data_IF_120851050489
#
_entry.id   IF_120851050489
#
_cell.length_a   1.000
_cell.length_b   1.000
_cell.length_c   1.000
_cell.angle_alpha   90.00
_cell.angle_beta   90.00
_cell.angle_gamma   90.00
#
_symmetry.space_group_name_H-M   'P 1'
#
loop_
_entity.id
_entity.type
_entity.pdbx_description
1 polymer ?
#
# COMPACT_ATOMS: atom_id res chain seq x y z
N UNK A 1 -4.83 -51.55 6.35
CA UNK A 1 -4.38 -51.00 4.91
C UNK A 1 -5.11 -49.61 4.69
N UNK A 2 -6.01 -48.79 5.06
CA UNK A 2 -6.65 -48.07 5.24
C UNK A 2 -6.20 -46.67 6.35
N UNK A 3 -5.68 -47.06 7.26
CA UNK A 3 -4.89 -46.24 8.33
C UNK A 3 -3.47 -45.91 8.34
N UNK A 4 -3.02 -46.77 7.27
CA UNK A 4 -1.64 -46.71 6.61
C UNK A 4 -1.61 -45.44 5.33
N UNK A 5 -2.83 -45.68 4.54
CA UNK A 5 -2.79 -44.45 3.96
C UNK A 5 -3.16 -43.03 4.35
N UNK A 6 -3.99 -42.89 5.26
CA UNK A 6 -4.71 -41.85 5.64
C UNK A 6 -3.18 -41.34 6.21
N UNK A 7 -2.34 -42.13 6.73
CA UNK A 7 -1.25 -41.63 7.57
C UNK A 7 -0.31 -40.90 7.09
N UNK A 8 0.06 -41.31 5.48
CA UNK A 8 0.75 -40.75 4.68
C UNK A 8 -0.01 -39.83 3.60
N UNK A 9 -0.96 -39.52 3.63
CA UNK A 9 -1.43 -38.82 3.27
C UNK A 9 -1.87 -37.29 3.86
N UNK A 10 -1.95 -37.84 5.26
CA UNK A 10 -1.70 -36.42 6.47
C UNK A 10 -0.61 -36.24 6.05
N UNK A 11 0.19 -36.62 6.20
CA UNK A 11 2.24 -36.52 5.95
C UNK A 11 2.94 -35.26 4.58
N UNK A 12 1.76 -35.42 3.93
CA UNK A 12 2.40 -34.76 2.42
C UNK A 12 1.94 -33.78 2.06
N UNK A 13 0.09 -33.03 2.83
CA UNK A 13 -0.38 -32.07 2.42
C UNK A 13 -0.05 -30.59 3.57
N UNK A 14 0.39 -30.87 4.32
CA UNK A 14 0.49 -29.42 5.76
C UNK A 14 1.84 -28.78 5.18
N UNK A 15 1.05 -27.69 4.24
CA UNK A 15 1.97 -26.81 3.97
C UNK A 15 2.46 -25.74 5.50
N UNK A 16 3.67 -26.63 5.81
CA UNK A 16 4.14 -26.51 7.50
C UNK A 16 4.17 -24.87 7.43
N UNK A 17 3.32 -24.34 8.06
CA UNK A 17 3.27 -22.86 8.89
C UNK A 17 4.68 -21.88 8.39
N UNK A 18 5.88 -22.99 8.39
CA UNK A 18 7.42 -22.35 7.76
C UNK A 18 7.81 -23.26 7.12
N UNK A 19 7.34 -22.98 5.77
CA UNK A 19 8.22 -24.07 4.57
C UNK A 19 9.42 -22.68 4.22
N UNK A 20 10.40 -23.81 4.85
CA UNK A 20 12.22 -23.30 4.26
C UNK A 20 12.49 -22.86 2.94
N UNK A 21 10.81 -23.57 2.09
CA UNK A 21 12.09 -22.94 0.49
C UNK A 21 11.14 -21.39 0.01
N UNK A 22 10.21 -21.66 0.85
CA UNK A 22 9.14 -20.20 0.40
C UNK A 22 10.18 -18.88 1.35
N UNK A 23 10.50 -19.25 2.55
CA UNK A 23 11.54 -17.92 3.75
C UNK A 23 12.41 -17.97 2.35
N UNK A 24 12.92 -18.79 1.89
CA UNK A 24 14.50 -18.30 1.15
C UNK A 24 14.09 -17.65 0.21
N UNK A 25 13.29 -18.15 -0.85
CA UNK A 25 12.48 -17.40 -2.11
C UNK A 25 12.32 -16.17 -2.06
N UNK A 26 11.68 -15.77 -0.32
CA UNK A 26 10.98 -14.54 0.25
C UNK A 26 12.28 -13.74 0.23
N UNK A 27 13.19 -14.26 0.89
CA UNK A 27 14.69 -13.52 1.53
C UNK A 27 14.99 -13.13 0.04
N UNK A 28 15.79 -13.92 -0.81
CA UNK A 28 15.94 -14.10 -1.82
C UNK A 28 15.30 -12.96 -2.70
N UNK A 29 14.21 -12.93 -2.56
CA UNK A 29 12.93 -11.60 -3.41
C UNK A 29 13.42 -10.18 -2.84
N UNK A 30 13.68 -10.22 -1.78
CA UNK A 30 13.96 -8.95 -0.78
C UNK A 30 15.04 -8.38 -1.20
N UNK A 31 16.52 -9.45 -1.20
CA UNK A 31 17.50 -8.88 -1.52
C UNK A 31 17.47 -8.77 -3.06
N UNK A 32 16.92 -9.22 -3.84
CA UNK A 32 16.44 -8.90 -5.53
C UNK A 32 15.99 -7.49 -5.39
N UNK A 33 15.20 -7.26 -4.88
CA UNK A 33 14.52 -5.97 -4.99
C UNK A 33 15.16 -4.96 -4.24
N UNK A 34 16.03 -5.10 -3.49
CA UNK A 34 16.68 -3.93 -2.88
C UNK A 34 17.51 -3.69 -3.85
N UNK A 35 18.55 -4.81 -4.31
CA UNK A 35 19.46 -4.74 -5.76
C UNK A 35 18.72 -3.55 -6.93
N UNK A 36 17.60 -3.77 -7.42
CA UNK A 36 17.29 -3.21 -8.76
C UNK A 36 16.49 -2.04 -8.10
N UNK A 37 15.89 -1.66 -6.85
CA UNK A 37 15.83 -0.15 -6.17
C UNK A 37 17.23 0.44 -5.71
N UNK A 38 18.69 0.19 -5.40
CA UNK A 38 19.51 0.79 -5.56
C UNK A 38 19.47 1.34 -7.08
N UNK A 39 19.63 -0.05 -7.96
CA UNK A 39 20.21 1.04 -9.53
C UNK A 39 19.20 1.75 -9.85
N UNK A 40 17.74 1.45 -9.56
CA UNK A 40 16.76 2.39 -10.00
C UNK A 40 16.45 3.64 -10.01
N UNK A 41 16.32 3.62 -8.32
CA UNK A 41 16.06 4.58 -7.32
C UNK A 41 16.87 6.32 -7.90
N UNK A 42 17.94 6.57 -8.46
CA UNK A 42 18.57 7.38 -8.95
C UNK A 42 18.09 7.96 -10.02
N UNK A 43 17.32 7.18 -11.04
CA UNK A 43 17.22 7.65 -12.42
C UNK A 43 15.71 8.07 -12.57
N UNK A 44 14.74 7.52 -11.81
CA UNK A 44 12.91 7.74 -11.69
C UNK A 44 13.11 9.21 -10.56
N UNK A 45 13.93 9.33 -9.90
CA UNK A 45 13.25 10.87 -8.61
C UNK A 45 12.91 11.81 -9.54
N UNK A 46 13.41 11.87 -11.17
CA UNK A 46 12.98 13.35 -11.50
C UNK A 46 12.05 13.80 -12.87
N UNK A 47 11.19 12.06 -12.68
CA UNK A 47 10.29 11.70 -14.15
C UNK A 47 8.83 12.26 -13.99
N UNK A 48 8.32 13.43 -13.04
CA UNK A 48 7.03 13.32 -12.99
C UNK A 48 7.23 15.33 -12.73
N UNK A 49 6.69 15.55 -13.84
CA UNK A 49 6.54 17.27 -13.94
C UNK A 49 5.14 17.15 -14.78
N UNK A 50 4.23 18.05 -13.92
CA UNK A 50 2.78 18.43 -14.40
C UNK A 50 1.89 17.44 -14.49
N UNK A 51 0.19 17.91 -14.49
CA UNK A 51 -0.73 17.30 -14.30
C UNK A 51 -0.64 16.30 -15.69
N UNK A 52 -0.33 16.32 -16.84
CA UNK A 52 -0.65 15.84 -18.05
C UNK A 52 0.61 14.39 -17.77
N UNK A 53 1.35 14.26 -17.46
CA UNK A 53 2.68 13.89 -16.93
C UNK A 53 2.32 12.60 -15.65
N UNK A 54 1.27 13.13 -15.02
CA UNK A 54 0.72 12.03 -14.01
C UNK A 54 -0.30 11.18 -14.49
N UNK A 55 -1.18 11.11 -14.88
CA UNK A 55 -2.13 10.56 -15.59
C UNK A 55 -1.41 9.56 -16.62
N UNK A 56 -0.11 10.31 -17.28
CA UNK A 56 0.48 9.11 -18.01
C UNK A 56 1.50 8.25 -17.58
N UNK A 57 1.86 8.41 -16.50
CA UNK A 57 2.57 7.75 -15.46
C UNK A 57 1.48 6.69 -14.34
N UNK A 58 0.77 7.15 -14.35
CA UNK A 58 0.05 6.19 -13.67
C UNK A 58 -0.69 4.98 -14.80
N UNK A 59 -1.40 5.60 -15.93
CA UNK A 59 -1.78 4.94 -16.61
C UNK A 59 -0.81 3.64 -17.08
N UNK A 60 0.53 4.35 -17.29
CA UNK A 60 1.79 3.21 -18.03
C UNK A 60 2.31 2.10 -16.54
N UNK A 61 2.05 2.55 -15.17
CA UNK A 61 2.76 2.23 -14.29
C UNK A 61 1.63 0.88 -14.49
N UNK A 62 -0.10 1.08 -14.21
CA UNK A 62 -0.93 0.11 -14.35
C UNK A 62 -0.78 -0.81 -15.73
N UNK A 63 -0.55 -0.77 -16.35
CA UNK A 63 -0.72 -1.67 -17.63
C UNK A 63 0.67 -2.49 -17.45
N UNK A 64 1.89 -1.85 -17.38
CA UNK A 64 3.11 -2.14 -16.78
C UNK A 64 2.78 -3.21 -15.93
N UNK A 65 1.53 -3.27 -14.30
CA UNK A 65 1.53 -4.07 -13.12
C UNK A 65 0.50 -5.55 -13.89
N UNK A 66 -0.57 -5.01 -14.84
CA UNK A 66 -1.22 -5.82 -15.39
C UNK A 66 -0.32 -6.53 -16.55
N UNK A 67 0.49 -6.06 -17.91
CA UNK A 67 0.82 -7.22 -18.37
C UNK A 67 2.00 -7.74 -17.58
N UNK A 68 2.26 -7.60 -16.99
CA UNK A 68 3.82 -8.23 -16.07
C UNK A 68 3.29 -9.57 -15.66
N UNK A 69 2.13 -9.52 -14.85
CA UNK A 69 1.33 -10.17 -14.24
C UNK A 69 0.59 -11.30 -15.28
N UNK A 70 0.23 -11.05 -16.18
CA UNK A 70 -0.42 -11.62 -17.21
C UNK A 70 0.26 -12.37 -17.99
N UNK A 71 1.64 -12.15 -17.84
CA UNK A 71 2.41 -12.65 -19.17
C UNK A 71 3.18 -13.85 -17.84
N UNK A 72 3.35 -13.11 -16.60
CA UNK A 72 4.22 -14.49 -16.09
C UNK A 72 2.90 -15.45 -15.66
N UNK A 73 1.47 -14.98 -15.25
CA UNK A 73 0.70 -16.15 -14.65
C UNK A 73 0.27 -17.16 -16.45
N UNK A 74 0.40 -16.73 -17.14
CA UNK A 74 0.38 -17.16 -18.64
C UNK A 74 2.02 -18.40 -18.57
N UNK A 75 2.90 -17.97 -18.33
CA UNK A 75 4.26 -18.52 -18.25
C UNK A 75 3.84 -19.65 -17.67
N UNK A 76 3.73 -19.20 -15.91
CA UNK A 76 3.21 -20.61 -15.53
C UNK A 76 2.48 -21.64 -16.23
N UNK A 77 1.34 -21.19 -16.31
CA UNK A 77 0.04 -22.22 -16.36
C UNK A 77 0.27 -23.21 -17.87
N UNK A 78 1.61 -22.42 -18.95
CA UNK A 78 2.14 -23.18 -20.25
C UNK A 78 2.45 -24.29 -19.36
N UNK A 79 3.33 -24.26 -18.75
CA UNK A 79 4.88 -24.80 -18.25
C UNK A 79 3.98 -25.63 -17.08
N UNK A 80 2.99 -25.44 -16.62
CA UNK A 80 2.71 -26.09 -15.11
C UNK A 80 1.90 -27.19 -15.78
N UNK A 81 1.16 -26.82 -17.62
CA UNK A 81 -0.01 -27.41 -17.18
C UNK A 81 0.22 -29.73 -17.49
N UNK A 82 1.09 -29.52 -18.41
CA UNK A 82 1.85 -31.05 -18.45
C UNK A 82 1.74 -31.99 -16.98
N UNK A 83 2.25 -30.99 -16.01
CA UNK A 83 2.52 -31.66 -14.80
C UNK A 83 1.40 -31.69 -13.70
N UNK A 84 -0.17 -30.70 -14.30
CA UNK A 84 -0.86 -30.20 -13.37
C UNK A 84 -1.97 -31.85 -13.73
N UNK A 85 -2.39 -32.61 -12.92
CA UNK A 85 -3.28 -33.81 -12.81
C UNK A 85 -4.67 -32.46 -13.01
N UNK A 86 -5.72 -33.37 -12.80
CA UNK A 86 -7.21 -32.74 -12.54
C UNK A 86 -6.87 -31.93 -11.08
N UNK A 87 -6.25 -32.95 -10.27
CA UNK A 87 -6.41 -31.99 -8.69
C UNK A 87 -5.58 -30.97 -8.63
N UNK A 88 -4.50 -30.49 -9.41
CA UNK A 88 -2.95 -30.19 -9.53
C UNK A 88 -3.72 -28.38 -9.91
N UNK A 89 -4.57 -28.91 -10.52
CA UNK A 89 -5.50 -27.41 -11.42
C UNK A 89 -6.37 -27.24 -10.54
N UNK A 90 -7.31 -27.97 -9.44
CA UNK A 90 -8.19 -27.71 -8.53
C UNK A 90 -7.37 -26.97 -7.77
N UNK A 91 -6.02 -27.31 -7.01
CA UNK A 91 -5.64 -26.61 -6.11
C UNK A 91 -4.65 -25.12 -6.32
N UNK A 92 -4.42 -24.94 -7.93
CA UNK A 92 -4.31 -23.86 -8.13
C UNK A 92 -5.40 -22.72 -8.38
N UNK A 93 -6.72 -23.27 -9.09
CA UNK A 93 -7.55 -22.22 -8.77
C UNK A 93 -8.24 -22.18 -6.90
N UNK A 94 -8.11 -23.15 -6.47
CA UNK A 94 -8.22 -22.81 -5.11
C UNK A 94 -7.37 -21.93 -3.97
N UNK A 95 -6.12 -21.89 -4.79
CA UNK A 95 -5.19 -20.92 -4.18
C UNK A 95 -5.43 -19.67 -4.58
N UNK A 96 -5.74 -19.27 -5.71
CA UNK A 96 -5.95 -17.99 -6.44
C UNK A 96 -7.02 -17.42 -5.53
N UNK A 97 -8.30 -18.43 -5.25
CA UNK A 97 -9.51 -18.66 -5.04
C UNK A 97 -9.55 -17.91 -3.66
N UNK A 98 -8.88 -18.62 -2.65
CA UNK A 98 -8.36 -18.76 -1.69
C UNK A 98 -7.98 -17.02 -1.30
N UNK A 99 -6.85 -16.95 -2.07
CA UNK A 99 -6.05 -15.07 -1.82
C UNK A 99 -7.29 -14.39 -1.65
N UNK A 100 -8.09 -14.63 -3.01
CA UNK A 100 -9.06 -13.54 -3.43
C UNK A 100 -9.97 -13.31 -2.27
N UNK A 101 -10.16 -14.28 -1.94
CA UNK A 101 -11.38 -14.19 -1.23
C UNK A 101 -11.17 -13.68 0.56
N UNK A 102 -10.16 -14.08 0.95
CA UNK A 102 -9.19 -13.41 2.45
C UNK A 102 -8.73 -11.93 2.00
N UNK A 103 -8.70 -11.68 0.83
CA UNK A 103 -8.64 -10.57 0.67
C UNK A 103 -9.55 -9.47 0.62
N UNK A 104 -10.62 -10.12 -0.02
CA UNK A 104 -12.28 -9.31 -0.14
C UNK A 104 -12.53 -9.25 1.33
N UNK A 105 -12.56 -10.35 2.04
CA UNK A 105 -13.31 -10.11 3.58
C UNK A 105 -12.10 -9.46 4.11
N UNK A 106 -11.23 -9.51 3.95
CA UNK A 106 -10.26 -8.30 4.64
C UNK A 106 -10.45 -7.09 4.67
N UNK A 107 -10.88 -6.64 3.12
CA UNK A 107 -11.24 -5.26 2.70
C UNK A 107 -12.54 -5.13 3.08
N UNK A 108 -13.49 -6.22 3.36
CA UNK A 108 -14.91 -5.66 3.77
C UNK A 108 -14.86 -5.22 5.65
N UNK A 109 -13.46 -5.98 6.02
CA UNK A 109 -13.51 -6.10 8.12
C UNK A 109 -12.81 -4.89 8.18
N UNK A 110 -11.88 -4.27 7.29
CA UNK A 110 -11.28 -3.63 7.46
C UNK A 110 -11.81 -1.67 8.33
N UNK A 111 -13.23 -1.61 8.24
CA UNK A 111 -13.24 -0.69 8.63
C UNK A 111 -13.59 -0.74 10.01
N UNK A 112 -13.97 -2.00 10.74
CA UNK A 112 -14.58 -2.66 11.49
C UNK A 112 -13.08 -3.03 12.63
N UNK A 113 -12.62 -2.92 12.51
CA UNK A 113 -11.09 -3.72 12.76
C UNK A 113 -10.16 -2.18 13.02
N UNK A 114 -10.20 -0.78 11.93
CA UNK A 114 -9.74 0.29 12.07
C UNK A 114 -10.53 1.22 13.07
N UNK A 115 -11.90 1.22 13.37
CA UNK A 115 -12.51 1.56 14.49
C UNK A 115 -12.61 1.28 15.57
N UNK A 116 -12.22 -0.02 15.68
CA UNK A 116 -11.96 -0.91 17.10
C UNK A 116 -10.61 -0.36 17.47
N UNK A 117 -9.22 -0.86 16.86
CA UNK A 117 -8.13 -0.36 17.21
C UNK A 117 -7.77 0.60 17.35
N UNK A 118 -8.12 1.63 16.50
CA UNK A 118 -7.79 3.29 16.86
C UNK A 118 -8.79 3.68 17.99
N UNK A 119 -10.00 3.11 18.24
CA UNK A 119 -10.80 4.05 19.22
C UNK A 119 -11.57 5.04 18.54
N UNK A 120 -11.99 4.86 17.37
CA UNK A 120 -12.61 5.96 16.33
C UNK A 120 -14.39 6.50 17.42
N UNK A 121 -14.11 7.81 17.46
CA UNK A 121 -15.31 8.49 17.92
C UNK A 121 -15.81 9.48 16.77
N UNK A 122 -17.34 9.28 16.55
CA UNK A 122 -17.97 10.25 15.69
C UNK A 122 -17.82 11.41 16.41
N UNK A 123 -16.93 13.00 15.47
CA UNK A 123 -17.16 14.37 16.38
C UNK A 123 -18.70 14.96 15.36
N UNK A 124 -19.22 15.99 15.67
CA UNK A 124 -20.04 16.68 14.99
C UNK A 124 -19.19 17.98 14.33
N UNK A 125 -18.12 18.50 15.21
CA UNK A 125 -17.31 19.66 14.72
C UNK A 125 -16.51 19.09 13.48
N UNK A 126 -15.75 18.11 13.44
CA UNK A 126 -15.65 17.09 12.80
C UNK A 126 -16.28 17.26 11.18
N UNK A 127 -17.03 16.76 11.41
CA UNK A 127 -18.01 16.09 10.71
C UNK A 127 -18.78 17.43 9.70
N UNK A 128 -19.05 18.26 10.68
CA UNK A 128 -19.13 19.80 9.83
C UNK A 128 -18.06 19.70 8.63
N UNK A 129 -17.14 20.17 9.14
CA UNK A 129 -16.06 20.44 8.43
C UNK A 129 -15.70 19.48 6.92
N UNK A 130 -15.88 17.83 7.18
CA UNK A 130 -15.64 17.10 6.12
C UNK A 130 -16.99 17.14 5.10
N UNK A 131 -17.84 17.53 5.63
CA UNK A 131 -18.96 18.17 4.97
C UNK A 131 -19.22 19.25 3.50
N UNK A 132 -18.67 20.16 3.95
CA UNK A 132 -17.70 21.39 3.76
C UNK A 132 -17.12 21.42 2.84
N UNK A 133 -16.15 20.19 2.66
CA UNK A 133 -14.92 20.30 1.87
C UNK A 133 -15.29 19.12 1.28
N UNK A 134 -15.81 18.41 1.38
CA UNK A 134 -16.87 17.59 0.20
C UNK A 134 -17.46 17.86 -0.66
N UNK A 135 -18.56 19.12 -0.24
CA UNK A 135 -19.21 20.10 -1.09
C UNK A 135 -18.79 20.62 -1.98
N UNK A 136 -17.60 21.47 -1.34
CA UNK A 136 -16.36 22.16 -2.33
C UNK A 136 -16.09 21.50 -3.29
N UNK A 137 -15.77 20.11 -3.01
CA UNK A 137 -15.01 19.33 -3.95
C UNK A 137 -16.08 18.51 -5.33
N UNK A 138 -16.97 18.54 -4.50
CA UNK A 138 -17.63 18.05 -5.17
C UNK A 138 -18.49 16.41 -5.44
N UNK A 139 -17.70 15.97 -3.68
CA UNK A 139 -17.85 14.36 -3.62
C UNK A 139 -18.99 13.91 -3.94
N UNK A 140 -19.51 12.78 -4.45
CA UNK A 140 -20.94 11.81 -4.87
C UNK A 140 -21.43 11.21 -3.97
N UNK A 141 -20.74 11.17 -2.67
CA UNK A 141 -20.81 10.06 -1.47
C UNK A 141 -21.14 10.96 0.15
N UNK A 142 -21.58 10.72 0.79
CA UNK A 142 -21.49 10.57 2.27
C UNK A 142 -20.28 9.86 3.14
N UNK A 143 -19.55 10.72 3.66
CA UNK A 143 -18.61 10.49 4.63
C UNK A 143 -18.63 10.36 6.25
N UNK A 144 -18.30 9.45 6.57
CA UNK A 144 -17.91 9.77 8.41
C UNK A 144 -16.73 10.23 9.01
N UNK A 145 -16.97 11.30 9.01
CA UNK A 145 -15.88 12.25 10.41
C UNK A 145 -15.76 11.20 11.64
N UNK A 146 -14.63 10.75 12.15
CA UNK A 146 -13.88 10.45 13.03
C UNK A 146 -12.99 10.77 13.92
N UNK A 147 -12.65 11.22 15.54
CA UNK A 147 -11.42 11.39 15.78
C UNK A 147 -10.85 9.88 16.19
N UNK A 148 -9.62 9.78 16.60
CA UNK A 148 -8.91 8.44 16.65
C UNK A 148 -7.75 9.39 17.43
N UNK A 149 -7.19 8.06 18.27
CA UNK A 149 -5.80 8.56 18.95
C UNK A 149 -4.70 8.36 17.84
N UNK A 150 -3.12 8.84 18.44
CA UNK A 150 -2.51 8.68 17.51
C UNK A 150 -1.29 9.98 17.51
N UNK A 151 -0.38 9.72 16.97
CA UNK A 151 0.57 11.05 16.33
C UNK A 151 -0.09 11.76 15.48
N UNK A 152 0.10 13.05 15.26
CA UNK A 152 -0.36 13.88 13.96
C UNK A 152 -0.43 12.86 12.66
N UNK A 153 -1.95 12.61 11.91
CA UNK A 153 -1.97 12.02 11.39
C UNK A 153 -3.66 12.11 10.26
N UNK A 154 -4.29 11.84 9.54
CA UNK A 154 -5.14 11.82 9.18
C UNK A 154 -5.65 10.75 7.99
N UNK A 155 -6.37 10.04 8.00
CA UNK A 155 -6.69 9.12 6.64
C UNK A 155 -7.60 8.42 6.54
N UNK A 156 -8.29 8.26 4.97
CA UNK A 156 -9.43 7.88 4.60
C UNK A 156 -9.60 6.12 4.21
N UNK A 157 -10.36 5.64 5.15
CA UNK A 157 -10.44 4.00 4.98
C UNK A 157 -12.08 3.78 5.02
N UNK A 158 -12.31 2.54 4.32
CA UNK A 158 -13.89 1.81 4.36
C UNK A 158 -14.29 1.80 3.01
N UNK A 159 -15.33 1.18 2.41
CA UNK A 159 -15.79 0.79 1.14
C UNK A 159 -17.30 1.04 1.02
N UNK A 160 -17.61 0.95 -0.44
CA UNK A 160 -18.95 1.34 -0.40
C UNK A 160 -20.01 0.81 0.22
N UNK A 161 -19.54 -0.77 0.80
CA UNK A 161 -20.50 -1.52 1.50
C UNK A 161 -20.72 -1.18 3.37
N UNK A 162 -19.58 -0.69 3.80
CA UNK A 162 -19.71 -0.60 5.31
C UNK A 162 -19.47 1.10 5.46
N UNK A 163 -19.37 2.24 4.47
CA UNK A 163 -19.11 3.47 4.64
C UNK A 163 -17.45 4.01 4.36
N UNK A 164 -17.32 5.14 4.46
CA UNK A 164 -16.81 6.24 3.86
C UNK A 164 -16.16 6.48 5.26
N UNK A 165 -14.93 6.83 5.43
CA UNK A 165 -14.55 7.24 6.85
C UNK A 165 -13.39 8.23 6.75
N UNK A 166 -13.51 9.27 7.01
CA UNK A 166 -12.13 10.15 7.05
C UNK A 166 -11.98 10.29 8.97
N UNK A 167 -10.90 9.87 8.91
CA UNK A 167 -10.38 9.60 10.35
C UNK A 167 -9.07 11.14 10.46
N UNK A 168 -9.11 11.81 11.22
CA UNK A 168 -8.45 12.71 12.08
C UNK A 168 -7.69 12.38 13.25
N UNK A 169 -6.40 12.66 13.92
CA UNK A 169 -6.11 12.40 15.25
C UNK A 169 -6.35 13.51 16.05
N UNK A 170 -6.42 13.90 16.87
CA UNK A 170 -6.49 14.81 18.00
C UNK A 170 -5.55 15.50 18.19
N UNK A 171 -4.21 15.00 18.14
CA UNK A 171 -2.74 15.54 17.62
C UNK A 171 -3.10 15.97 16.55
N UNK A 172 -3.59 15.98 15.44
CA UNK A 172 -3.44 16.50 13.93
C UNK A 172 -4.22 17.82 13.90
N UNK A 173 -5.58 17.23 14.79
CA UNK A 173 -6.26 18.88 15.09
C UNK A 173 -5.32 20.04 16.17
N UNK A 174 -4.52 19.79 16.91
CA UNK A 174 -3.90 20.69 17.66
C UNK A 174 -2.82 21.07 17.00
N UNK A 175 -2.13 19.92 15.72
CA UNK A 175 -1.24 20.62 15.24
C UNK A 175 -1.19 21.75 14.00
N UNK A 176 -3.10 21.85 13.12
CA UNK A 176 -3.30 22.22 11.95
C UNK A 176 -4.23 23.55 12.61
N UNK A 177 -4.33 24.89 11.87
CA UNK A 177 -5.18 25.53 11.78
C UNK A 177 -6.30 25.03 10.94
N UNK A 178 -6.99 25.60 11.33
CA UNK A 178 -8.95 25.51 10.15
C UNK A 178 -8.83 25.67 8.77
N UNK A 179 -7.67 26.14 8.58
CA UNK A 179 -7.65 25.78 6.61
C UNK A 179 -6.58 24.87 6.02
N UNK A 180 -5.54 24.67 7.50
CA UNK A 180 -4.42 23.45 6.89
C UNK A 180 -5.43 22.14 7.19
N UNK A 181 -6.27 21.95 8.00
CA UNK A 181 -7.25 21.29 8.50
C UNK A 181 -8.09 20.77 7.14
N UNK A 182 -8.70 21.49 6.89
CA UNK A 182 -9.87 21.45 5.58
C UNK A 182 -8.69 21.00 4.46
N UNK A 183 -7.58 21.34 4.10
CA UNK A 183 -6.72 21.31 3.17
C UNK A 183 -6.30 19.44 3.40
N UNK A 184 -6.21 19.58 4.25
CA UNK A 184 -5.98 17.43 4.70
C UNK A 184 -6.81 16.66 4.70
N UNK A 185 -7.82 17.39 5.40
CA UNK A 185 -9.60 16.99 4.77
C UNK A 185 -9.63 16.30 3.50
N UNK A 186 -9.25 17.67 2.89
CA UNK A 186 -9.08 17.13 1.23
C UNK A 186 -8.52 16.69 0.71
N UNK A 187 -7.35 16.20 0.93
CA UNK A 187 -6.57 15.48 0.66
C UNK A 187 -7.16 13.85 0.81
N UNK A 188 -7.54 13.55 1.99
CA UNK A 188 -7.98 12.80 2.35
C UNK A 188 -9.88 12.31 1.51
N UNK A 189 -10.36 13.27 1.37
CA UNK A 189 -11.56 13.11 -0.04
C UNK A 189 -10.88 12.95 -1.27
N UNK A 190 -9.82 13.28 -1.78
CA UNK A 190 -9.27 12.90 -2.88
C UNK A 190 -8.93 11.38 -3.05
N UNK A 191 -8.43 10.75 -2.14
CA UNK A 191 -8.58 8.71 -2.04
C UNK A 191 -9.83 8.67 -2.21
N UNK A 192 -11.29 8.55 -1.92
CA UNK A 192 -12.85 8.02 -1.83
C UNK A 192 -12.73 8.74 -3.07
N UNK A 193 -12.47 10.10 -4.19
CA UNK A 193 -13.01 10.45 -5.35
C UNK A 193 -12.29 9.56 -6.03
N UNK A 194 -11.23 9.00 -5.58
CA UNK A 194 -10.30 8.32 -7.04
C UNK A 194 -10.64 6.52 -6.72
N UNK A 195 -11.25 6.21 -5.54
CA UNK A 195 -11.64 5.19 -5.28
C UNK A 195 -10.00 3.79 -4.75
N UNK A 196 -9.24 4.66 -4.45
CA UNK A 196 -8.02 4.48 -4.20
C UNK A 196 -7.82 3.19 -3.06
N UNK A 197 -8.71 2.66 -2.25
CA UNK A 197 -8.92 1.88 -1.73
C UNK A 197 -9.16 0.42 -2.26
N UNK A 198 -10.21 0.61 -3.29
CA UNK A 198 -10.25 -0.35 -4.28
C UNK A 198 -9.58 -0.86 -5.14
N UNK A 199 -8.80 0.14 -5.78
CA UNK A 199 -7.68 -0.23 -6.57
C UNK A 199 -6.07 -0.61 -6.11
N UNK A 200 -6.00 -0.11 -4.81
CA UNK A 200 -5.17 -0.65 -4.05
C UNK A 200 -5.31 -2.08 -3.95
N UNK A 201 -6.39 -2.02 -3.52
CA UNK A 201 -6.61 -3.86 -2.93
C UNK A 201 -6.26 -4.43 -4.52
N UNK A 202 -6.94 -4.07 -5.52
CA UNK A 202 -7.15 -5.05 -6.49
C UNK A 202 -5.10 -5.26 -6.82
N UNK A 203 -4.39 -3.96 -6.85
CA UNK A 203 -3.15 -4.04 -7.71
C UNK A 203 -2.14 -4.84 -6.41
N UNK A 204 -3.15 -4.94 -4.83
CA UNK A 204 -2.09 -5.72 -4.26
C UNK A 204 -2.26 -6.80 -3.76
N UNK A 205 -3.48 -7.68 -4.78
CA UNK A 205 -3.71 -9.27 -4.80
C UNK A 205 -2.09 -9.34 -6.05
N UNK A 206 -2.05 -8.71 -6.78
CA UNK A 206 -1.66 -9.06 -8.32
C UNK A 206 0.22 -10.23 -7.55
N UNK A 207 1.06 -9.14 -7.12
CA UNK A 207 2.00 -9.93 -6.57
C UNK A 207 1.93 -11.11 -5.63
N UNK A 208 0.74 -10.98 -4.81
CA UNK A 208 0.67 -12.18 -3.86
C UNK A 208 0.49 -13.67 -4.50
N UNK A 209 -0.44 -13.09 -5.72
CA UNK A 209 -0.82 -14.52 -6.65
C UNK A 209 0.28 -14.67 -7.38
N UNK A 210 1.26 -14.12 -7.97
CA UNK A 210 2.25 -14.05 -8.60
C UNK A 210 3.54 -15.05 -7.51
N UNK A 211 3.32 -14.98 -6.55
CA UNK A 211 4.69 -14.88 -5.52
C UNK A 211 3.89 -16.13 -5.10
N UNK A 212 3.14 -16.60 -4.93
CA UNK A 212 2.76 -18.00 -4.09
C UNK A 212 1.91 -19.32 -5.73
N UNK A 213 1.72 -18.49 -6.34
CA UNK A 213 2.19 -19.89 -8.02
C UNK A 213 3.43 -19.70 -8.28
N UNK A 214 4.37 -18.88 -8.07
CA UNK A 214 5.67 -19.15 -8.54
C UNK A 214 6.40 -20.29 -7.20
N UNK A 215 6.20 -20.01 -5.91
CA UNK A 215 6.37 -20.73 -4.82
C UNK A 215 5.89 -22.40 -5.26
N UNK A 216 4.21 -22.91 -5.51
CA UNK A 216 4.17 -23.92 -5.90
C UNK A 216 4.47 -24.42 -6.64
N UNK A 217 5.12 -23.51 -8.14
CA UNK A 217 6.00 -23.98 -9.17
C UNK A 217 6.97 -24.97 -8.85
N UNK A 218 7.80 -24.40 -7.63
CA UNK A 218 9.03 -24.44 -7.64
C UNK A 218 9.14 -25.81 -6.89
N UNK A 219 7.97 -25.85 -5.72
CA UNK A 219 7.55 -27.29 -5.34
C UNK A 219 7.31 -28.12 -6.07
N UNK A 220 6.52 -28.28 -7.00
CA UNK A 220 5.93 -28.93 -8.36
C UNK A 220 7.31 -29.48 -8.68
N UNK A 221 8.09 -28.95 -9.13
CA UNK A 221 9.17 -29.17 -9.95
C UNK A 221 10.90 -30.23 -9.03
N UNK A 222 10.36 -29.11 -7.62
CA UNK A 222 11.20 -30.52 -6.89
C UNK A 222 10.38 -31.82 -6.39
N UNK A 223 9.39 -31.90 -6.23
CA UNK A 223 8.73 -32.77 -6.19
C UNK A 223 8.26 -34.20 -7.09
N UNK A 224 8.45 -33.80 -8.44
CA UNK A 224 8.61 -35.06 -9.22
C UNK A 224 10.12 -35.13 -9.99
N UNK A 225 10.54 -35.93 -8.98
CA UNK A 225 11.77 -36.44 -9.73
C UNK A 225 12.45 -37.33 -10.51
N UNK A 226 11.27 -37.35 -11.32
CA UNK A 226 11.21 -38.28 -12.39
C UNK A 226 11.13 -38.17 -13.99
N UNK A 227 11.99 -38.34 -14.26
CA UNK A 227 12.28 -38.27 -15.41
C UNK A 227 11.44 -37.96 -16.61
N UNK A 228 10.45 -36.76 -16.59
CA UNK A 228 9.86 -35.94 -17.81
C UNK A 228 11.02 -34.75 -17.74
N UNK A 229 11.84 -34.37 -18.75
CA UNK A 229 12.51 -33.32 -18.71
C UNK A 229 12.20 -32.16 -18.67
N UNK A 230 11.09 -31.55 -18.07
CA UNK A 230 10.47 -30.46 -17.98
C UNK A 230 10.49 -29.51 -16.59
N UNK A 231 10.46 -30.63 -15.45
CA UNK A 231 11.25 -30.11 -13.92
C UNK A 231 12.09 -29.10 -13.55
N UNK A 232 13.32 -28.57 -14.64
CA UNK A 232 14.16 -27.75 -14.50
C UNK A 232 13.58 -26.64 -15.01
N UNK A 233 12.64 -26.53 -16.46
CA UNK A 233 12.26 -25.24 -16.64
C UNK A 233 10.81 -24.85 -15.89
N UNK A 234 10.37 -25.59 -15.04
CA UNK A 234 9.50 -25.38 -14.20
C UNK A 234 9.95 -24.63 -13.16
N UNK A 235 11.47 -25.21 -12.32
CA UNK A 235 11.95 -24.73 -11.13
C UNK A 235 12.13 -23.12 -12.03
N UNK A 236 12.68 -22.92 -13.07
CA UNK A 236 13.27 -21.80 -13.55
C UNK A 236 12.17 -20.37 -13.72
N UNK A 237 10.86 -21.40 -13.88
CA UNK A 237 10.08 -20.90 -14.17
C UNK A 237 9.21 -19.63 -13.10
N UNK A 238 8.91 -20.65 -12.28
CA UNK A 238 8.85 -20.55 -10.51
C UNK A 238 9.64 -19.64 -9.88
N UNK A 239 10.74 -19.78 -9.75
CA UNK A 239 11.99 -18.90 -8.94
C UNK A 239 11.99 -17.13 -10.05
N UNK A 240 11.74 -17.13 -11.05
CA UNK A 240 11.51 -15.95 -12.14
C UNK A 240 10.06 -15.36 -11.23
N UNK A 241 9.24 -16.72 -11.20
CA UNK A 241 7.84 -15.56 -11.29
C UNK A 241 8.02 -15.14 -9.57
N UNK A 242 8.84 -15.80 -8.78
CA UNK A 242 9.19 -15.32 -7.24
C UNK A 242 9.77 -13.47 -7.32
N UNK A 243 10.99 -13.72 -8.03
CA UNK A 243 11.09 -12.76 -8.67
C UNK A 243 11.02 -11.75 -9.17
N UNK A 244 10.12 -11.84 -10.05
CA UNK A 244 8.85 -10.44 -10.90
C UNK A 244 7.86 -10.56 -10.08
N UNK A 245 7.05 -11.06 -9.16
CA UNK A 245 6.18 -10.78 -7.98
C UNK A 245 6.74 -9.75 -7.22
N UNK A 246 8.36 -9.44 -7.26
CA UNK A 246 8.84 -8.21 -5.97
C UNK A 246 8.71 -7.15 -6.57
N UNK A 247 9.41 -7.47 -7.79
CA UNK A 247 9.22 -6.20 -9.36
C UNK A 247 7.58 -5.45 -9.06
N UNK A 248 6.79 -6.31 -9.42
CA UNK A 248 5.35 -6.29 -9.62
C UNK A 248 4.70 -5.39 -7.71
N UNK A 249 5.29 -5.63 -7.00
CA UNK A 249 5.48 -4.88 -6.06
C UNK A 249 5.89 -3.31 -5.49
N UNK A 250 7.26 -3.32 -6.70
CA UNK A 250 7.83 -1.60 -6.65
C UNK A 250 6.94 -0.88 -7.50
N UNK A 251 6.03 -1.63 -8.64
CA UNK A 251 5.45 -1.24 -9.08
C UNK A 251 4.15 -0.25 -8.68
N UNK A 252 3.36 -1.61 -7.58
CA UNK A 252 2.36 -1.04 -7.05
C UNK A 252 2.66 0.20 -5.96
N UNK A 253 3.99 -0.08 -5.24
CA UNK A 253 4.31 0.98 -4.66
C UNK A 253 4.45 2.66 -5.27
N UNK A 254 5.03 2.55 -6.85
CA UNK A 254 4.92 3.51 -7.86
C UNK A 254 4.01 4.18 -7.74
N UNK A 255 3.12 3.42 -8.44
CA UNK A 255 1.41 3.42 -8.56
C UNK A 255 1.24 4.51 -7.38
N UNK A 256 0.95 3.87 -5.97
CA UNK A 256 0.79 4.34 -4.74
C UNK A 256 1.35 5.70 -4.36
N UNK A 257 2.61 5.80 -4.91
CA UNK A 257 3.22 7.40 -4.44
C UNK A 257 2.68 8.65 -5.79
N UNK A 258 2.25 7.83 -7.11
CA UNK A 258 1.48 8.73 -7.72
C UNK A 258 0.39 9.24 -7.54
N UNK A 259 -0.25 8.49 -6.82
CA UNK A 259 -1.89 8.97 -5.89
C UNK A 259 -1.97 9.89 -5.32
N UNK A 260 -0.76 9.61 -4.67
CA UNK A 260 -0.56 10.99 -3.56
C UNK A 260 -0.61 12.52 -4.02
N UNK A 261 -0.37 12.79 -5.02
CA UNK A 261 -0.23 14.29 -6.26
C UNK A 261 -1.30 14.30 -6.46
N UNK A 262 -2.60 13.62 -6.59
CA UNK A 262 -3.96 13.82 -6.85
C UNK A 262 -4.42 14.38 -5.17
N UNK A 263 -4.24 13.41 -4.21
CA UNK A 263 -4.94 13.84 -2.93
C UNK A 263 -4.37 15.39 -2.80
N UNK A 264 -2.75 15.29 -3.06
CA UNK A 264 -2.54 16.54 -2.75
C UNK A 264 -3.36 17.87 -3.64
N UNK A 265 -3.24 17.74 -5.16
CA UNK A 265 -4.08 18.35 -5.65
C UNK A 265 -5.79 18.81 -5.41
N UNK A 266 -6.57 17.43 -4.44
CA UNK A 266 -7.88 17.56 -3.70
C UNK A 266 -7.68 18.78 -2.68
N UNK A 267 -6.51 18.25 -1.86
CA UNK A 267 -6.01 19.17 -0.62
C UNK A 267 -6.08 20.59 -1.01
N UNK A 268 -5.17 21.14 -1.72
CA UNK A 268 -4.95 22.19 -2.29
C UNK A 268 -6.55 22.83 -2.92
N UNK A 269 -7.04 22.19 -3.57
CA UNK A 269 -8.45 22.73 -4.06
C UNK A 269 -9.38 23.33 -3.10
N UNK A 270 -9.35 22.06 -1.90
CA UNK A 270 -10.30 22.54 -0.60
C UNK A 270 -10.00 23.70 -0.34
N UNK A 271 -8.41 23.79 -0.29
CA UNK A 271 -7.98 25.18 1.14
C UNK A 271 -6.85 26.08 0.37
N UNK A 272 -6.74 26.13 -0.75
CA UNK A 272 -5.42 26.38 -1.14
C UNK A 272 -4.33 25.74 -1.35
N UNK A 273 -3.06 25.63 -1.80
CA UNK A 273 -1.81 25.28 -2.03
C UNK A 273 -1.04 25.55 -1.12
N UNK A 274 -1.42 26.49 -0.48
CA UNK A 274 -0.55 27.29 0.50
C UNK A 274 -1.13 26.65 2.05
N UNK A 275 -2.29 26.61 2.30
CA UNK A 275 -2.36 25.54 3.61
C UNK A 275 -2.29 24.23 3.31
N UNK A 276 -2.08 23.64 2.15
CA UNK A 276 -1.70 22.16 2.07
C UNK A 276 0.38 22.06 2.25
N UNK A 277 0.75 23.50 1.42
CA UNK A 277 2.26 22.93 2.21
C UNK A 277 2.66 23.48 3.44
N UNK A 278 1.56 23.88 3.99
CA UNK A 278 1.88 24.13 5.44
C UNK A 278 1.48 23.22 6.30
N UNK A 279 0.31 22.59 6.23
CA UNK A 279 -0.31 21.24 6.59
C UNK A 279 1.13 20.40 6.69
N UNK A 280 2.11 19.88 5.20
CA UNK A 280 2.55 18.77 5.08
C UNK A 280 4.07 19.21 5.74
N UNK A 281 4.46 20.33 5.61
CA UNK A 281 5.69 21.29 6.28
C UNK A 281 5.39 20.97 7.79
N UNK A 282 4.47 21.28 8.34
CA UNK A 282 4.21 21.21 10.00
C UNK A 282 4.38 19.47 10.69
N UNK A 283 3.46 18.44 9.77
CA UNK A 283 3.36 17.06 9.90
C UNK A 283 5.29 17.10 9.57
N UNK A 284 5.49 16.78 8.26
CA UNK A 284 7.29 16.73 8.21
C UNK A 284 8.22 17.09 9.69
N UNK A 285 7.97 18.75 10.19
CA UNK A 285 8.56 19.15 11.36
C UNK A 285 8.59 18.30 12.30
N UNK A 286 6.62 17.94 12.52
CA UNK A 286 6.70 17.15 13.61
C UNK A 286 7.06 15.83 13.86
N UNK A 287 7.59 14.89 12.72
CA UNK A 287 8.14 13.71 12.89
C UNK A 287 9.50 13.69 12.62
N UNK A 288 10.26 14.73 11.76
CA UNK A 288 11.63 15.34 11.96
C UNK A 288 11.69 15.55 13.81
N UNK A 289 11.21 16.09 14.87
CA UNK A 289 11.32 16.29 15.95
C UNK A 289 11.22 14.58 17.11
N UNK A 290 10.14 14.15 16.33
CA UNK A 290 9.86 12.66 16.79
C UNK A 290 10.07 11.78 16.18
N UNK A 291 11.35 11.02 16.21
CA UNK A 291 11.08 10.20 15.17
C UNK A 291 10.44 8.42 15.24
N UNK A 292 10.55 8.18 16.86
CA UNK A 292 9.40 7.34 17.61
C UNK A 292 7.94 7.35 16.87
N UNK A 293 7.45 8.44 16.75
CA UNK A 293 6.04 8.35 16.42
C UNK A 293 5.68 8.07 14.66
N UNK A 294 7.06 8.82 13.97
CA UNK A 294 6.79 8.34 12.58
C UNK A 294 7.23 7.05 12.15
N UNK A 295 8.08 5.79 13.58
CA UNK A 295 7.98 4.52 13.21
C UNK A 295 6.48 4.09 13.53
N UNK A 296 5.71 4.02 14.30
CA UNK A 296 4.51 3.99 14.72
C UNK A 296 3.28 4.22 13.62
N UNK A 297 3.45 5.54 12.63
CA UNK A 297 2.53 5.96 11.76
C UNK A 297 2.75 4.80 10.73
N UNK A 298 4.50 5.05 10.70
CA UNK A 298 4.76 4.01 9.08
C UNK A 298 3.93 2.35 9.45
N UNK A 299 4.50 2.09 10.39
CA UNK A 299 3.66 0.49 10.51
C UNK A 299 2.50 0.56 10.97
N UNK A 300 1.76 1.63 10.89
CA UNK A 300 0.09 0.96 11.26
C UNK A 300 -0.51 0.57 9.89
N UNK A 301 -0.35 0.82 8.88
CA UNK A 301 -0.62 -0.05 7.64
C UNK A 301 -0.62 -1.34 7.69
N UNK A 302 0.59 -2.00 9.09
CA UNK A 302 0.36 -3.31 9.40
C UNK A 302 -0.34 -4.04 10.66
N UNK A 303 -0.05 -2.64 11.67
CA UNK A 303 -0.54 -2.83 13.17
C UNK A 303 -2.23 -2.51 13.13
N UNK A 304 -2.80 -2.90 11.72
CA UNK A 304 -4.28 -2.70 12.27
C UNK A 304 -4.95 -4.21 12.65
N UNK A 305 -3.17 -5.01 12.37
CA UNK A 305 -3.43 -6.42 12.59
C UNK A 305 -2.75 -7.18 14.16
N UNK A 306 -2.28 -6.07 14.36
CA UNK A 306 -1.50 -6.19 16.08
C UNK A 306 -1.48 -5.10 17.12
N UNK A 307 -2.43 -5.62 18.13
CA UNK A 307 -2.79 -4.98 19.05
C UNK A 307 -1.77 -4.63 19.68
N UNK A 308 -1.00 -3.32 19.57
CA UNK A 308 -0.45 -2.65 20.31
C UNK A 308 -0.69 -1.35 20.07
N UNK A 309 -1.16 -0.33 20.61
CA UNK A 309 -1.49 1.51 20.58
C UNK A 309 -1.77 1.78 22.10
N UNK A 310 -0.94 1.27 22.46
CA UNK A 310 -0.86 1.78 24.15
C UNK A 310 0.47 2.55 24.81
N UNK A 311 0.77 3.53 23.93
CA UNK A 311 1.82 4.41 24.51
C UNK A 311 1.85 5.84 24.35
N UNK A 312 0.86 6.81 25.49
CA UNK A 312 0.82 7.60 25.76
C UNK A 312 1.81 8.97 24.97
N UNK A 313 1.86 9.44 24.27
CA UNK A 313 3.50 10.18 23.76
C UNK A 313 2.54 11.12 23.99
N UNK A 314 3.34 11.75 25.08
CA UNK A 314 2.84 13.48 25.39
C UNK A 314 3.72 14.27 24.13
N UNK A 315 3.68 14.59 23.07
CA UNK A 315 4.31 15.25 22.70
C UNK A 315 3.50 16.55 22.30
N UNK A 316 4.82 17.67 22.24
CA UNK A 316 4.28 19.27 22.54
C UNK A 316 3.77 19.15 20.87
N UNK A 317 2.37 19.05 20.54
CA UNK A 317 1.55 19.86 19.42
C UNK A 317 1.79 20.73 18.53
N UNK A 318 2.58 21.88 19.28
CA UNK A 318 2.37 23.26 18.55
C UNK A 318 3.60 23.39 17.82
N UNK A 319 3.61 23.39 16.67
CA UNK A 319 4.40 23.69 15.49
C UNK A 319 4.09 24.93 15.07
N UNK A 320 5.47 25.91 15.12
CA UNK A 320 4.73 27.32 14.17
C UNK A 320 5.77 27.00 13.29
N UNK A 321 5.44 27.39 11.68
CA UNK A 321 6.21 27.57 10.79
C UNK A 321 5.92 28.70 10.15
N UNK A 322 7.30 29.35 9.30
CA UNK A 322 7.22 30.47 8.45
C UNK A 322 6.82 30.52 6.88
N UNK A 323 6.93 30.83 6.33
CA UNK A 323 7.01 30.49 4.54
C UNK A 323 8.52 30.01 4.44
N UNK A 324 9.65 30.81 4.80
CA UNK A 324 10.84 30.42 4.93
C UNK A 324 11.54 29.24 5.23
N UNK A 325 10.74 28.74 6.62
CA UNK A 325 10.88 27.01 6.84
C UNK A 325 10.50 26.67 6.21
N UNK A 326 9.13 26.58 5.41
CA UNK A 326 8.37 25.55 3.99
C UNK A 326 8.97 25.61 2.80
N UNK A 327 10.08 26.83 2.56
CA UNK A 327 11.32 27.11 1.37
C UNK A 327 12.23 25.96 2.04
N UNK A 328 12.88 26.18 3.08
CA UNK A 328 14.01 25.29 3.63
C UNK A 328 13.58 23.72 3.00
N UNK A 329 12.39 23.39 3.69
CA UNK A 329 11.97 22.07 3.75
C UNK A 329 11.96 21.36 1.66
N UNK A 330 11.30 22.35 1.28
CA UNK A 330 11.25 22.08 -0.46
C UNK A 330 13.11 21.79 -0.88
N UNK A 331 14.11 22.50 -0.22
CA UNK A 331 15.52 22.26 -0.97
C UNK A 331 16.29 21.21 -0.08
N UNK A 332 15.32 20.67 0.85
CA UNK A 332 15.67 19.78 1.57
C UNK A 332 16.12 18.49 1.09
N UNK A 333 17.44 17.57 1.26
CA UNK A 333 18.06 16.34 0.68
C UNK A 333 17.04 15.31 0.85
N UNK A 334 16.27 14.15 0.09
CA UNK A 334 15.60 12.55 0.48
C UNK A 334 16.67 11.89 -0.32
N UNK A 335 16.40 10.78 0.56
CA UNK A 335 16.48 9.58 -0.04
C UNK A 335 16.22 8.80 -0.95
N UNK A 336 16.48 8.97 -2.78
CA UNK A 336 15.77 8.54 -3.69
C UNK A 336 16.04 6.64 -3.22
N UNK A 337 16.49 6.14 -2.75
CA UNK A 337 16.66 4.93 -2.35
C UNK A 337 15.61 3.96 -1.47
N UNK A 338 15.56 5.06 -0.19
CA UNK A 338 14.42 4.69 0.85
C UNK A 338 12.88 5.41 -0.34
N UNK A 339 12.97 6.53 -1.03
CA UNK A 339 11.77 6.60 -1.69
C UNK A 339 10.94 5.42 -2.45
N UNK A 340 11.57 4.68 -2.94
CA UNK A 340 11.25 2.98 -3.78
C UNK A 340 10.11 2.30 -3.07
N UNK A 341 10.48 2.67 -1.23
CA UNK A 341 9.71 1.29 -0.60
C UNK A 341 8.92 2.26 0.43
N UNK A 342 8.72 3.55 0.07
CA UNK A 342 7.47 4.71 0.03
C UNK A 342 6.54 3.95 -0.36
N UNK A 343 5.27 4.39 0.17
CA UNK A 343 3.59 4.74 -0.21
C UNK A 343 3.69 5.79 -0.38
N UNK A 344 4.12 6.98 0.12
CA UNK A 344 3.76 8.05 -0.06
C UNK A 344 5.52 8.87 -0.60
N UNK A 345 5.64 9.89 -1.57
CA UNK A 345 6.56 10.39 -2.24
C UNK A 345 7.02 11.77 -0.33
N UNK A 346 8.44 11.54 -0.86
CA UNK A 346 9.31 12.62 0.06
C UNK A 346 8.47 13.64 0.28
N UNK A 347 8.22 14.56 1.37
CA UNK A 347 7.46 15.76 1.39
C UNK A 347 8.42 16.73 0.63
N UNK A 348 9.10 16.73 0.77
CA UNK A 348 10.15 17.95 -0.40
C UNK A 348 9.49 17.81 -1.56
N UNK A 349 9.42 16.61 -2.23
CA UNK A 349 8.55 16.81 -3.84
C UNK A 349 7.17 17.04 -3.69
N UNK A 350 6.70 16.31 -3.04
CA UNK A 350 5.23 16.64 -2.96
C UNK A 350 4.90 18.72 -2.68
N UNK A 351 5.54 18.97 -1.76
CA UNK A 351 5.91 20.60 -1.67
C UNK A 351 6.30 21.65 -2.83
N UNK A 352 7.09 21.02 -3.46
CA UNK A 352 7.81 21.21 -4.92
C UNK A 352 6.21 20.60 -6.23
N UNK A 353 6.08 20.10 -6.23
CA UNK A 353 4.16 19.75 -6.79
C UNK A 353 3.45 20.65 -6.50
N UNK A 354 2.87 20.88 -5.42
CA UNK A 354 2.05 21.41 -4.93
C UNK A 354 2.60 23.42 -5.49
N UNK A 355 3.34 23.69 -5.96
CA UNK A 355 4.14 24.96 -6.40
C UNK A 355 3.84 25.20 -8.08
N UNK A 356 3.75 24.30 -8.63
CA UNK A 356 2.92 23.65 -10.00
C UNK A 356 1.53 23.57 -10.35
N UNK A 357 0.81 23.89 -9.27
CA UNK A 357 -0.59 23.80 -9.42
C UNK A 357 -1.37 25.74 -9.46
#
# INVERSE_FOLDING_TARGET
>A
MEKKFISEYIKADMIPIFDPIAMGLYIIGYIFMFIIAATIAPKVANAVSGRFTLYGAMALTAILIILTTAFIIYLIVIYAAPYLTTYGLGLFGGLIFFIVLMNLIMYFLSPYMINMAYGARPDSRLQQIVDDVAARLGAPFRLKAVIVNGPPNAFAYGNFMTGRYVAVTSSMLSLTDRRELEAVIGHEIGHHMHRDNAIMLLFGILPSIVYYLGVMSVHMALGHSNNRGGGPVLLAIGIAAVLVSFIIQLLVLAFSRLREYYADTAGARAAGKEAMQFALAKIHKYYFANPEDHLMVKDSRFRALFIYALVNAVANPFVTLTKSEVEQIKRSRYSAFMEIFSTHPPIPKRLRFLDQL
#
